data_IF_270256120578
#
_entry.id   IF_270256120578
#
_cell.length_a   1.000
_cell.length_b   1.000
_cell.length_c   1.000
_cell.angle_alpha   90.00
_cell.angle_beta   90.00
_cell.angle_gamma   90.00
#
_symmetry.space_group_name_H-M   'P 1'
#
loop_
_entity.id
_entity.type
_entity.pdbx_description
1 polymer ?
#
# COMPACT_ATOMS: atom_id res chain seq x y z
N UNK A 1 28.14 8.37 2.69
CA UNK A 1 26.92 7.79 3.14
C UNK A 1 26.43 6.79 1.85
N UNK A 2 26.14 5.66 1.82
CA UNK A 2 25.91 4.47 0.64
C UNK A 2 24.41 4.97 0.27
N UNK A 3 24.62 5.90 -0.67
CA UNK A 3 23.76 6.04 -1.48
C UNK A 3 22.18 5.02 -1.61
N UNK A 4 22.35 3.94 -1.68
CA UNK A 4 21.74 2.56 -1.65
C UNK A 4 20.86 2.12 -0.33
N UNK A 5 21.03 2.86 0.91
CA UNK A 5 20.79 2.89 1.94
C UNK A 5 19.27 3.59 1.86
N UNK A 6 19.03 4.41 0.82
CA UNK A 6 17.72 5.75 0.90
C UNK A 6 16.34 4.27 -0.18
N UNK A 7 16.93 3.68 -0.29
CA UNK A 7 15.99 2.39 -0.95
C UNK A 7 15.74 1.49 -0.54
N UNK A 8 14.42 0.69 -0.01
CA UNK A 8 13.79 -0.34 0.01
C UNK A 8 14.74 -1.26 0.27
N UNK A 9 14.93 -1.79 2.08
CA UNK A 9 15.66 -2.59 2.52
C UNK A 9 15.33 -3.51 3.68
N UNK A 10 16.08 -4.27 4.13
CA UNK A 10 15.94 -4.62 5.54
C UNK A 10 17.33 -4.53 6.29
N UNK A 11 17.33 -4.02 7.93
CA UNK A 11 18.34 -4.09 8.48
C UNK A 11 17.69 -5.38 9.84
N UNK A 12 19.33 -5.50 10.34
CA UNK A 12 19.26 -6.93 11.15
C UNK A 12 18.92 -6.67 12.08
N UNK A 13 18.19 -6.55 13.57
CA UNK A 13 18.16 -6.32 15.03
C UNK A 13 18.73 -7.28 15.43
N UNK A 14 19.90 -7.39 16.09
CA UNK A 14 20.67 -8.18 16.67
C UNK A 14 20.20 -8.53 18.27
N UNK A 15 19.42 -7.51 18.89
CA UNK A 15 18.78 -7.51 20.56
C UNK A 15 17.75 -8.36 20.36
N UNK A 16 16.60 -8.90 19.01
CA UNK A 16 16.08 -9.25 18.70
C UNK A 16 15.63 -10.44 17.76
N UNK A 17 17.17 -10.44 17.08
CA UNK A 17 17.32 -11.71 16.25
C UNK A 17 16.41 -11.80 14.92
N UNK A 18 15.62 -10.37 14.51
CA UNK A 18 14.97 -10.29 13.41
C UNK A 18 15.05 -8.96 12.52
N UNK A 19 15.33 -9.12 11.28
CA UNK A 19 14.92 -8.09 9.90
C UNK A 19 13.70 -7.55 10.61
N UNK A 20 13.63 -5.93 9.84
CA UNK A 20 13.05 -5.00 9.89
C UNK A 20 13.24 -4.33 8.70
N UNK A 21 12.13 -4.32 7.98
CA UNK A 21 11.99 -3.89 6.61
C UNK A 21 11.87 -2.16 7.12
N UNK A 22 13.08 -1.26 6.28
CA UNK A 22 13.02 0.08 6.32
C UNK A 22 12.91 0.45 4.53
N UNK A 23 12.20 1.40 4.67
CA UNK A 23 11.49 2.42 3.56
C UNK A 23 11.53 3.80 3.77
N UNK A 24 12.66 4.02 3.06
CA UNK A 24 12.84 5.83 3.83
C UNK A 24 12.49 6.78 2.69
N UNK A 25 12.18 6.03 1.45
CA UNK A 25 11.51 6.98 0.66
C UNK A 25 10.36 7.94 1.07
N UNK A 26 9.46 6.63 1.71
CA UNK A 26 8.09 6.79 2.19
C UNK A 26 7.95 8.39 2.77
N UNK A 27 9.00 8.61 3.69
CA UNK A 27 9.01 9.61 4.50
C UNK A 27 8.17 11.25 3.37
N UNK A 28 8.45 10.79 1.93
CA UNK A 28 7.92 11.91 1.00
C UNK A 28 6.22 11.64 0.88
N UNK A 29 5.82 10.98 1.28
CA UNK A 29 4.41 10.51 1.36
C UNK A 29 4.05 11.33 1.69
N UNK A 30 2.57 12.43 1.16
CA UNK A 30 1.97 13.53 1.67
C UNK A 30 1.05 13.03 3.04
N UNK A 31 1.11 13.76 3.80
CA UNK A 31 0.58 12.87 5.43
C UNK A 31 -0.77 13.75 5.80
N UNK A 32 -2.32 13.35 5.36
CA UNK A 32 -3.12 14.11 5.78
C UNK A 32 -3.59 14.19 7.08
N UNK A 33 -2.91 13.49 7.99
CA UNK A 33 -3.53 13.52 9.38
C UNK A 33 -4.50 12.54 9.66
N UNK A 34 -4.63 11.87 10.34
CA UNK A 34 -5.76 10.95 11.49
C UNK A 34 -6.91 11.70 12.05
N UNK A 35 -8.05 12.65 11.66
CA UNK A 35 -8.85 12.91 12.54
C UNK A 35 -10.20 11.81 12.61
N UNK A 36 -10.06 11.40 13.94
CA UNK A 36 -11.05 10.28 14.35
C UNK A 36 -12.56 10.79 14.41
N UNK A 37 -13.77 10.92 14.05
CA UNK A 37 -14.69 11.39 13.87
C UNK A 37 -15.19 10.71 14.79
N UNK A 38 -15.70 11.94 16.35
CA UNK A 38 -16.61 11.31 17.56
C UNK A 38 -18.27 10.98 16.84
N UNK A 39 -18.56 11.29 15.99
CA UNK A 39 -19.57 11.01 15.34
C UNK A 39 -20.30 10.18 13.96
N UNK A 40 -20.80 9.67 13.34
CA UNK A 40 -21.13 8.92 12.82
C UNK A 40 -21.90 9.68 11.71
N UNK A 41 -21.09 10.78 10.91
CA UNK A 41 -21.47 11.57 9.68
C UNK A 41 -22.02 10.26 8.63
N UNK A 42 -23.04 10.42 8.20
CA UNK A 42 -24.31 10.05 7.20
C UNK A 42 -22.59 9.48 5.97
N UNK A 43 -22.79 8.23 6.10
CA UNK A 43 -21.71 7.70 4.60
C UNK A 43 -21.57 8.60 3.04
N UNK A 44 -20.44 9.34 3.29
CA UNK A 44 -20.39 10.28 1.85
C UNK A 44 -19.94 9.07 0.72
N UNK A 45 -20.95 9.15 0.00
CA UNK A 45 -20.64 7.97 -0.94
C UNK A 45 -19.55 8.42 -1.89
N UNK A 46 -19.20 9.66 -2.05
CA UNK A 46 -18.11 10.40 -2.90
C UNK A 46 -17.55 11.29 -2.53
N UNK A 47 -16.26 11.07 -2.17
CA UNK A 47 -15.25 12.43 -1.78
C UNK A 47 -14.25 13.06 -3.10
N UNK A 48 -14.63 13.94 -3.27
CA UNK A 48 -13.95 14.87 -4.11
C UNK A 48 -12.11 15.30 -3.76
N UNK A 49 -11.99 14.89 -2.25
CA UNK A 49 -10.59 15.19 -1.91
C UNK A 49 -10.48 13.88 -1.65
N UNK A 50 -10.48 12.56 -1.99
CA UNK A 50 -10.29 11.41 -1.60
C UNK A 50 -9.33 11.05 -2.85
N UNK A 51 -8.04 10.31 -2.36
CA UNK A 51 -7.02 10.15 -3.25
C UNK A 51 -7.42 8.72 -4.10
N UNK A 52 -8.88 7.91 -3.78
CA UNK A 52 -8.95 6.17 -4.23
C UNK A 52 -10.24 6.58 -4.78
N UNK A 53 -10.89 7.50 -4.88
CA UNK A 53 -12.13 7.89 -4.88
C UNK A 53 -12.30 7.58 -6.77
N UNK A 54 -13.68 7.18 -7.45
CA UNK A 54 -13.48 6.77 -9.15
C UNK A 54 -12.87 8.48 -9.67
N UNK A 55 -12.41 8.84 -10.69
CA UNK A 55 -11.91 9.64 -11.30
C UNK A 55 -11.18 10.75 -10.37
N UNK A 56 -10.74 10.67 -9.39
CA UNK A 56 -9.55 11.17 -8.52
C UNK A 56 -8.42 11.03 -9.36
N UNK A 57 -7.18 12.43 -8.65
CA UNK A 57 -6.18 12.30 -8.63
C UNK A 57 -5.57 11.63 -7.37
N UNK A 58 -4.67 11.11 -7.96
CA UNK A 58 -3.85 10.06 -6.64
C UNK A 58 -2.91 10.84 -6.05
N UNK A 59 -2.06 10.42 -4.83
CA UNK A 59 -1.39 10.94 -4.41
C UNK A 59 0.08 11.21 -5.22
N UNK A 60 0.31 10.22 -5.96
CA UNK A 60 1.55 10.30 -6.82
C UNK A 60 1.06 11.06 -8.44
N UNK A 61 0.05 11.40 -8.44
CA UNK A 61 0.06 12.87 -9.83
C UNK A 61 -1.28 11.95 -10.81
N UNK A 62 -1.00 10.48 -10.76
CA UNK A 62 -2.31 10.02 -11.60
C UNK A 62 -3.15 9.27 -11.11
N UNK A 63 -4.04 9.98 -12.10
CA UNK A 63 -5.88 10.13 -12.05
C UNK A 63 -6.23 8.33 -12.66
N UNK A 64 -7.11 7.67 -11.00
CA UNK A 64 -7.93 7.14 -10.99
C UNK A 64 -9.01 7.22 -12.16
N UNK A 65 -9.29 5.93 -13.23
CA UNK A 65 -10.61 5.28 -13.44
C UNK A 65 -11.72 5.64 -13.10
N UNK A 66 -12.79 6.35 -13.54
CA UNK A 66 -14.10 6.05 -13.81
C UNK A 66 -14.47 4.42 -12.89
N UNK A 67 -14.24 3.98 -12.20
CA UNK A 67 -13.95 2.08 -12.06
C UNK A 67 -15.46 1.85 -11.14
N UNK A 68 -16.33 0.75 -11.20
CA UNK A 68 -18.02 0.59 -10.82
C UNK A 68 -17.53 -0.64 -10.51
N UNK A 69 -16.32 -1.06 -10.21
CA UNK A 69 -15.96 -2.18 -8.87
C UNK A 69 -15.04 -2.09 -8.69
N UNK A 70 -14.24 -3.60 -8.00
CA UNK A 70 -12.91 -3.57 -7.61
C UNK A 70 -12.11 -2.84 -8.60
N UNK A 71 -11.16 -2.18 -8.10
CA UNK A 71 -10.19 -1.14 -9.19
C UNK A 71 -8.71 -1.57 -8.17
N UNK A 72 -7.40 -2.60 -8.79
CA UNK A 72 -6.24 -2.51 -8.84
C UNK A 72 -5.05 -1.78 -9.22
N UNK A 73 -4.07 -0.97 -8.40
CA UNK A 73 -2.83 -0.24 -9.15
C UNK A 73 -1.94 -0.81 -8.09
N UNK A 74 -0.67 -0.42 -8.61
CA UNK A 74 0.59 -0.44 -8.35
C UNK A 74 0.76 1.23 -7.01
N UNK A 75 0.79 0.62 -5.76
CA UNK A 75 0.74 1.67 -4.33
C UNK A 75 1.94 3.06 -5.12
N UNK A 76 1.42 4.19 -5.42
CA UNK A 76 2.23 5.71 -5.68
C UNK A 76 3.39 5.47 -4.41
N UNK A 77 3.25 5.03 -3.51
CA UNK A 77 4.20 5.28 -2.39
C UNK A 77 4.72 3.94 -1.78
N UNK A 78 5.03 2.65 -2.45
CA UNK A 78 5.28 1.74 -2.13
C UNK A 78 6.40 1.32 -0.98
N UNK A 79 5.82 0.35 -0.09
CA UNK A 79 7.20 -0.10 1.00
C UNK A 79 8.07 -0.51 -0.05
N UNK A 80 8.38 -1.36 -1.13
CA UNK A 80 9.11 -2.27 -1.84
C UNK A 80 9.12 -1.70 -3.07
N UNK A 81 10.34 -2.18 -3.68
CA UNK A 81 10.25 -1.22 -5.16
C UNK A 81 10.84 -2.57 -5.70
N UNK A 82 10.37 -2.52 -7.13
CA UNK A 82 11.52 -4.06 -8.29
C UNK A 82 12.74 -3.60 -8.23
N UNK A 83 12.91 -2.19 -8.17
CA UNK A 83 14.15 -2.27 -8.83
C UNK A 83 15.29 -1.38 -7.91
N UNK A 84 14.95 -1.99 -6.61
CA UNK A 84 15.83 -1.65 -5.61
C UNK A 84 17.50 -2.11 -5.59
N UNK A 85 18.20 -1.05 -5.78
CA UNK A 85 19.93 -1.40 -5.56
C UNK A 85 20.43 -2.43 -4.60
N UNK A 86 21.34 -3.23 -5.19
CA UNK A 86 21.84 -4.10 -4.14
C UNK A 86 23.14 -3.55 -3.08
N UNK A 87 22.59 -3.36 -1.99
CA UNK A 87 23.27 -2.90 -0.74
C UNK A 87 24.58 -4.33 -0.90
N UNK A 88 25.89 -3.35 -1.03
CA UNK A 88 27.25 -4.76 -0.57
C UNK A 88 27.01 -3.94 0.86
N UNK A 89 27.99 -4.68 1.63
CA UNK A 89 28.78 -4.97 2.87
C UNK A 89 28.51 -3.92 3.58
N UNK A 90 27.97 -4.16 4.39
CA UNK A 90 27.82 -2.60 5.64
C UNK A 90 29.33 -2.56 6.75
N UNK A 91 30.22 -3.64 6.20
CA UNK A 91 31.33 -3.13 6.75
C UNK A 91 31.59 -3.45 7.99
N UNK A 92 30.62 -3.98 8.90
CA UNK A 92 30.55 -4.21 10.27
C UNK A 92 29.33 -5.60 10.88
N UNK A 93 29.85 -6.65 11.76
CA UNK A 93 28.97 -7.58 11.92
C UNK A 93 27.69 -7.10 12.36
N UNK A 94 27.64 -6.53 13.34
CA UNK A 94 26.47 -5.76 13.96
C UNK A 94 25.51 -5.17 13.17
N UNK A 95 26.02 -4.57 11.99
CA UNK A 95 25.25 -3.41 11.17
C UNK A 95 24.68 -3.93 9.94
N UNK A 96 23.75 -5.37 10.03
CA UNK A 96 23.55 -5.90 8.92
C UNK A 96 22.32 -4.99 7.95
N UNK A 97 22.98 -4.56 6.62
CA UNK A 97 21.71 -4.57 5.94
C UNK A 97 21.56 -5.38 4.38
N UNK A 98 20.18 -5.72 3.88
CA UNK A 98 19.86 -6.52 2.90
C UNK A 98 19.10 -5.87 1.86
N UNK A 99 19.39 -5.64 0.71
CA UNK A 99 18.20 -5.03 -0.61
C UNK A 99 16.82 -5.98 -0.48
N UNK A 100 15.66 -5.48 0.02
CA UNK A 100 14.64 -6.25 -0.22
C UNK A 100 14.02 -5.48 -1.36
N UNK A 101 13.22 -6.26 -2.28
CA UNK A 101 12.42 -5.93 -3.26
C UNK A 101 11.16 -6.90 -3.37
N UNK A 102 10.67 -6.26 -3.93
CA UNK A 102 8.85 -6.30 -4.47
C UNK A 102 8.47 -5.27 -5.17
N UNK A 103 6.70 -6.01 -5.10
CA UNK A 103 5.98 -5.11 -5.84
C UNK A 103 4.43 -5.02 -4.70
N UNK A 104 4.08 -3.71 -4.19
CA UNK A 104 3.13 -3.56 -3.53
C UNK A 104 1.68 -2.77 -4.35
N UNK A 105 0.86 -3.15 -4.21
CA UNK A 105 -0.62 -3.09 -4.55
C UNK A 105 -1.64 -2.83 -3.52
N UNK A 106 -2.27 -1.55 -4.11
CA UNK A 106 -3.68 -1.06 -3.66
C UNK A 106 -4.99 -1.60 -4.13
N UNK A 107 -5.60 -2.47 -3.37
CA UNK A 107 -7.24 -2.74 -4.70
C UNK A 107 -8.69 -1.44 -3.13
N UNK A 108 -8.85 -0.71 -4.16
CA UNK A 108 -10.19 -0.60 -3.45
C UNK A 108 -11.20 -1.54 -3.86
N UNK A 109 -11.89 -1.53 -2.60
CA UNK A 109 -13.09 -2.34 -2.67
C UNK A 109 -14.09 -2.46 -3.67
N UNK A 110 -14.43 -1.11 -3.57
CA UNK A 110 -16.04 -0.73 -4.37
C UNK A 110 -15.76 1.29 -4.03
N UNK A 111 -16.48 1.21 -5.65
CA UNK A 111 -16.37 2.63 -5.79
C UNK A 111 -17.18 4.00 -4.79
N UNK A 112 -17.59 3.42 -3.67
CA UNK A 112 -18.42 4.08 -2.75
C UNK A 112 -17.41 3.99 -1.51
N UNK A 113 -17.46 5.82 -1.51
CA UNK A 113 -16.56 6.11 -0.55
C UNK A 113 -16.91 5.45 1.06
N UNK A 114 -18.25 5.69 1.67
CA UNK A 114 -18.89 5.14 2.62
C UNK A 114 -18.59 3.91 2.91
N UNK A 115 -18.26 2.86 1.80
CA UNK A 115 -19.18 1.36 1.84
C UNK A 115 -17.58 0.74 2.57
N UNK A 116 -17.97 0.44 4.03
CA UNK A 116 -16.75 -0.72 4.34
C UNK A 116 -17.03 -2.23 4.08
N UNK A 117 -16.16 -3.18 4.04
CA UNK A 117 -16.26 -4.62 3.99
C UNK A 117 -17.67 -4.88 4.43
N UNK A 118 -17.01 -4.71 5.56
CA UNK A 118 -18.61 -5.22 6.96
C UNK A 118 -19.96 -4.87 6.06
N UNK A 119 -20.44 -3.85 5.29
CA UNK A 119 -21.31 -3.04 5.15
C UNK A 119 -21.53 -3.60 3.78
N UNK A 120 -20.67 -4.25 2.81
CA UNK A 120 -21.05 -4.91 1.36
C UNK A 120 -21.57 -5.84 1.47
N UNK A 121 -22.24 -6.08 0.39
CA UNK A 121 -23.12 -7.62 0.07
C UNK A 121 -22.44 -8.37 -0.28
N UNK A 122 -22.36 -9.88 -0.09
CA UNK A 122 -22.04 -10.88 -0.94
C UNK A 122 -21.41 -10.67 -1.82
N UNK A 123 -22.27 -10.55 -2.93
CA UNK A 123 -21.53 -10.44 -4.24
C UNK A 123 -20.44 -9.69 -4.31
N UNK A 124 -20.16 -8.48 -3.94
CA UNK A 124 -19.44 -7.75 -3.77
C UNK A 124 -18.20 -8.04 -3.44
N UNK A 125 -18.52 -8.53 -2.01
CA UNK A 125 -17.44 -9.53 -1.21
C UNK A 125 -16.76 -10.53 -2.10
N UNK A 126 -17.34 -11.20 -3.06
CA UNK A 126 -16.78 -12.17 -3.88
C UNK A 126 -15.98 -11.79 -4.98
N UNK A 127 -16.29 -10.58 -5.15
CA UNK A 127 -15.80 -9.65 -6.28
C UNK A 127 -13.56 -9.33 -5.98
N UNK A 128 -13.96 -8.74 -4.50
CA UNK A 128 -13.18 -8.44 -3.56
C UNK A 128 -11.98 -10.28 -3.77
N UNK A 129 -12.45 -11.10 -3.41
CA UNK A 129 -12.07 -11.67 -2.88
C UNK A 129 -11.04 -12.56 -4.99
N UNK A 130 -11.84 -12.62 -5.22
CA UNK A 130 -11.46 -13.07 -7.18
C UNK A 130 -10.76 -11.41 -7.34
N UNK A 131 -10.97 -10.41 -6.96
CA UNK A 131 -9.40 -9.57 -7.13
C UNK A 131 -8.23 -10.22 -6.96
N UNK A 132 -8.42 -9.81 -5.33
CA UNK A 132 -7.31 -10.58 -4.70
C UNK A 132 -6.76 -11.87 -4.93
N UNK A 133 -7.88 -13.16 -5.74
CA UNK A 133 -7.22 -14.17 -6.00
C UNK A 133 -6.08 -13.99 -7.25
N UNK A 134 -6.40 -12.96 -8.31
CA UNK A 134 -6.23 -12.65 -9.44
C UNK A 134 -5.16 -11.81 -9.56
N UNK A 135 -4.88 -10.98 -8.21
CA UNK A 135 -3.77 -9.88 -8.11
C UNK A 135 -2.70 -11.09 -7.35
N UNK A 136 -2.47 -12.05 -6.60
CA UNK A 136 -1.99 -13.21 -5.85
C UNK A 136 -1.21 -13.88 -7.38
N UNK A 137 -1.79 -14.52 -7.97
CA UNK A 137 -1.73 -15.03 -8.91
C UNK A 137 -1.16 -14.85 -9.86
N UNK A 138 -0.88 -13.38 -10.32
CA UNK A 138 -0.38 -12.25 -11.46
C UNK A 138 1.29 -12.53 -10.51
N UNK A 139 1.26 -12.28 -9.22
CA UNK A 139 2.31 -11.66 -8.72
C UNK A 139 2.81 -13.35 -7.94
N UNK A 140 3.14 -14.10 -8.24
CA UNK A 140 3.05 -15.54 -7.79
C UNK A 140 4.94 -15.72 -8.55
N UNK A 141 5.07 -14.96 -9.35
CA UNK A 141 6.61 -14.26 -10.27
C UNK A 141 7.12 -13.50 -9.37
N UNK A 142 6.83 -12.84 -8.22
CA UNK A 142 6.87 -11.99 -7.85
C UNK A 142 7.91 -12.74 -6.38
N UNK A 143 9.46 -12.57 -6.22
CA UNK A 143 10.05 -13.02 -4.92
C UNK A 143 9.19 -12.86 -3.92
N UNK A 144 8.70 -11.60 -3.74
CA UNK A 144 7.77 -11.02 -2.28
C UNK A 144 7.17 -10.13 -3.00
N UNK A 145 5.09 -10.05 -2.78
CA UNK A 145 4.26 -9.39 -2.75
C UNK A 145 3.80 -9.41 -1.39
N UNK A 146 3.90 -8.24 -1.68
CA UNK A 146 2.73 -7.04 -0.36
C UNK A 146 1.74 -6.46 -0.90
N UNK A 147 0.57 -7.33 -0.41
CA UNK A 147 -0.48 -6.29 -0.82
C UNK A 147 -1.05 -5.40 0.72
N UNK A 148 -0.81 -4.55 0.31
CA UNK A 148 -1.19 -2.95 1.12
C UNK A 148 -2.92 -3.06 1.21
N UNK A 149 -3.32 -3.40 1.93
CA UNK A 149 -4.97 -3.27 1.65
C UNK A 149 -5.35 -1.86 2.31
N UNK A 150 -6.51 -1.47 0.93
CA UNK A 150 -6.94 -0.10 1.10
C UNK A 150 -8.20 -0.59 1.70
N UNK A 151 -8.20 -0.58 3.03
CA UNK A 151 -9.82 -0.57 4.02
C UNK A 151 -9.91 1.38 3.50
N UNK A 152 -11.30 1.56 3.37
CA UNK A 152 -11.40 3.11 3.83
C UNK A 152 -12.05 3.16 4.71
N UNK A 153 -11.54 3.28 5.61
CA UNK A 153 -12.29 3.17 7.42
C UNK A 153 -12.96 4.80 6.85
N UNK A 154 -14.44 3.99 6.86
CA UNK A 154 -15.46 5.02 7.05
C UNK A 154 -15.34 5.87 8.88
N UNK A 155 -14.82 7.69 8.53
CA UNK A 155 -13.71 7.96 9.86
C UNK A 155 -12.60 8.45 9.33
N UNK A 156 -12.34 9.50 8.29
CA UNK A 156 -11.50 10.61 8.69
C UNK A 156 -11.85 11.55 8.06
#
# INVERSE_FOLDING_TARGET
>A
MDTNLQSPHRRYDPLRGRWVLVSPHRTQRPWQGEVSPTDAKSAVHYDPDCYLCPGNTRAGGKRNPPYNSVFAFTNDYAALLPDSPVITETGHPLLRAETERGICRVLCFHPDHGLTLAGMQVPDIVRVVEAWTTEFKNSGHARKFVMCRSSRTAGR
#
